data_IF_500071402476
#
_entry.id   IF_500071402476
#
_cell.length_a   1.000
_cell.length_b   1.000
_cell.length_c   1.000
_cell.angle_alpha   90.00
_cell.angle_beta   90.00
_cell.angle_gamma   90.00
#
_symmetry.space_group_name_H-M   'P 1'
#
loop_
_entity.id
_entity.type
_entity.pdbx_description
1 polymer ?
#
# COMPACT_ATOMS: atom_id res chain seq x y z
N UNK A 1 -19.18 -14.45 -7.23
CA UNK A 1 -18.22 -13.76 -6.29
C UNK A 1 -17.10 -14.20 -6.40
N UNK A 2 -15.71 -13.30 -6.93
CA UNK A 2 -14.38 -13.90 -7.14
C UNK A 2 -13.28 -14.43 -5.64
N UNK A 3 -13.25 -14.89 -5.08
CA UNK A 3 -12.33 -15.55 -4.07
C UNK A 3 -10.73 -14.73 -4.49
N UNK A 4 -10.27 -14.56 -3.73
CA UNK A 4 -8.93 -13.80 -3.35
C UNK A 4 -8.65 -14.52 -2.33
N UNK A 5 -7.04 -15.50 -3.10
CA UNK A 5 -6.40 -16.26 -1.97
C UNK A 5 -5.47 -15.36 -0.52
N UNK A 6 -5.67 -15.93 0.20
CA UNK A 6 -4.82 -15.45 1.33
C UNK A 6 -3.08 -14.80 1.02
N UNK A 7 -2.39 -13.83 1.27
CA UNK A 7 -0.86 -13.90 1.00
C UNK A 7 -0.46 -12.77 2.32
N UNK A 8 0.62 -13.35 2.78
CA UNK A 8 1.70 -12.34 3.61
C UNK A 8 2.12 -10.82 2.84
N UNK A 9 1.60 -10.10 3.28
CA UNK A 9 1.18 -8.31 3.00
C UNK A 9 2.40 -7.09 3.66
N UNK A 10 3.09 -7.14 2.92
CA UNK A 10 3.70 -5.57 4.13
C UNK A 10 2.65 -4.19 3.16
N UNK A 11 2.66 -3.30 4.30
CA UNK A 11 1.41 -3.06 3.90
C UNK A 11 2.05 -1.09 4.97
N UNK A 12 1.45 0.32 4.15
CA UNK A 12 1.35 1.38 4.98
C UNK A 12 0.56 1.84 5.05
N UNK A 13 0.45 3.29 5.47
CA UNK A 13 -0.28 3.96 5.03
C UNK A 13 -0.39 5.33 4.66
N UNK A 14 -0.83 5.86 3.77
CA UNK A 14 -0.42 6.79 3.29
C UNK A 14 -1.71 7.84 3.88
N UNK A 15 -1.07 9.33 4.25
CA UNK A 15 -2.26 10.45 4.62
C UNK A 15 -1.93 11.59 3.71
N UNK A 16 -2.31 11.72 2.94
CA UNK A 16 -2.34 13.00 1.92
C UNK A 16 -2.81 12.75 0.53
N UNK A 17 -2.71 13.68 -0.27
CA UNK A 17 -3.06 13.59 -2.09
C UNK A 17 -2.71 12.33 -2.53
N UNK A 18 -3.53 12.44 -3.53
CA UNK A 18 -3.50 10.90 -4.02
C UNK A 18 -2.05 10.96 -5.11
N UNK A 19 -1.44 12.05 -5.40
CA UNK A 19 -0.52 12.71 -6.42
C UNK A 19 0.99 12.28 -5.28
N UNK A 20 0.78 12.23 -4.16
CA UNK A 20 1.75 12.19 -3.64
C UNK A 20 1.94 10.64 -2.73
N UNK A 21 1.55 9.73 -3.19
CA UNK A 21 1.15 8.19 -3.03
C UNK A 21 2.47 7.70 -3.26
N UNK A 22 3.30 8.18 -4.29
CA UNK A 22 4.21 7.04 -4.89
C UNK A 22 5.47 7.74 -4.24
N UNK A 23 5.55 8.18 -3.02
CA UNK A 23 6.70 9.05 -1.93
C UNK A 23 6.45 7.34 -1.03
N UNK A 24 4.95 6.97 -1.05
CA UNK A 24 4.68 6.02 -0.07
C UNK A 24 5.28 4.76 -0.04
N UNK A 25 4.97 4.69 -1.75
CA UNK A 25 5.50 3.09 -2.51
C UNK A 25 6.89 2.98 -2.49
N UNK A 26 7.59 4.27 -2.47
CA UNK A 26 9.00 3.99 -2.28
C UNK A 26 9.21 2.99 -0.82
N UNK A 27 9.34 3.85 -0.37
CA UNK A 27 9.28 3.57 1.11
C UNK A 27 9.04 2.18 2.13
N UNK A 28 7.99 1.91 1.33
CA UNK A 28 7.55 0.32 1.23
C UNK A 28 8.45 -0.50 1.00
N UNK A 29 8.65 -0.26 -0.40
CA UNK A 29 9.48 -0.86 -1.02
C UNK A 29 11.13 -1.17 -0.23
N UNK A 30 11.39 -0.13 -0.60
CA UNK A 30 12.78 0.23 0.36
C UNK A 30 12.71 -0.99 1.96
N UNK A 31 11.46 -0.26 2.74
CA UNK A 31 11.27 -1.15 3.75
C UNK A 31 11.38 -2.84 3.38
N UNK A 32 10.43 -3.14 3.01
CA UNK A 32 10.78 -5.11 2.65
C UNK A 32 11.87 -4.99 1.69
N UNK A 33 12.91 -4.62 1.51
CA UNK A 33 13.87 -4.71 0.63
C UNK A 33 14.95 -4.82 1.97
N UNK A 34 14.93 -4.01 2.76
CA UNK A 34 16.07 -4.05 3.95
C UNK A 34 15.36 -4.82 4.93
N UNK A 35 14.54 -5.37 5.18
CA UNK A 35 13.89 -6.51 5.90
C UNK A 35 13.82 -8.10 5.29
N UNK A 36 14.54 -8.21 4.40
CA UNK A 36 15.16 -9.57 3.79
C UNK A 36 13.93 -10.11 3.18
N UNK A 37 12.56 -9.48 2.65
CA UNK A 37 11.65 -9.71 2.19
C UNK A 37 11.77 -9.66 0.26
N UNK A 38 10.82 -9.68 -0.12
CA UNK A 38 10.88 -9.54 -1.83
C UNK A 38 9.23 -9.64 -2.17
N UNK A 39 8.97 -8.59 -3.24
CA UNK A 39 7.79 -8.37 -3.82
C UNK A 39 7.24 -10.09 -4.07
N UNK A 40 5.77 -10.43 -3.69
CA UNK A 40 5.22 -11.87 -4.49
C UNK A 40 4.39 -11.67 -5.39
N UNK A 41 3.94 -10.57 -5.60
CA UNK A 41 3.10 -10.07 -6.52
C UNK A 41 2.74 -8.68 -6.73
N UNK A 42 1.10 -8.29 -7.67
CA UNK A 42 1.13 -6.96 -7.87
C UNK A 42 0.51 -6.04 -6.00
N UNK A 43 1.07 -4.71 -6.17
CA UNK A 43 0.43 -4.27 -5.47
C UNK A 43 -1.20 -4.15 -5.25
N UNK A 44 -1.41 -3.84 -3.91
CA UNK A 44 -3.11 -3.10 -3.85
C UNK A 44 -3.09 -1.99 -3.28
N UNK A 45 -4.33 -1.04 -3.48
CA UNK A 45 -4.25 0.06 -2.73
C UNK A 45 -5.88 -0.40 -2.51
N UNK A 46 -6.23 0.07 -0.55
CA UNK A 46 -7.12 0.63 0.09
C UNK A 46 -7.35 1.74 -0.03
N UNK A 47 -8.57 2.82 -0.57
CA UNK A 47 -8.77 3.87 -0.19
C UNK A 47 -10.21 3.82 0.46
N UNK A 48 -9.18 4.31 1.88
CA UNK A 48 -10.42 4.52 2.99
C UNK A 48 -11.29 5.90 2.81
N UNK A 49 -11.11 6.75 2.29
CA UNK A 49 -11.54 7.95 2.56
C UNK A 49 -12.17 8.15 1.28
N UNK A 50 -13.47 8.93 1.38
CA UNK A 50 -14.10 9.76 0.09
C UNK A 50 -13.37 10.78 0.04
N UNK A 51 -12.85 10.72 -1.33
CA UNK A 51 -12.61 12.15 -1.90
C UNK A 51 -13.39 13.50 -2.07
N UNK A 52 -14.58 13.38 -2.29
CA UNK A 52 -15.68 13.74 -2.44
C UNK A 52 -16.33 14.57 -1.26
N UNK A 53 -15.60 14.29 0.16
CA UNK A 53 -16.20 14.21 1.33
C UNK A 53 -14.73 14.60 2.26
N UNK A 54 -13.45 14.21 2.31
CA UNK A 54 -12.26 14.24 2.81
C UNK A 54 -11.30 15.08 1.68
N UNK A 55 -10.78 16.24 2.62
CA UNK A 55 -10.04 17.40 1.88
C UNK A 55 -8.93 15.94 1.88
N UNK A 56 -7.90 17.20 0.54
CA UNK A 56 -6.85 16.02 0.10
C UNK A 56 -5.88 15.62 1.27
N UNK A 57 -5.66 16.56 2.39
CA UNK A 57 -4.25 16.71 2.73
C UNK A 57 -4.81 15.39 3.97
N UNK A 58 -6.07 14.94 4.06
CA UNK A 58 -6.43 13.91 4.95
C UNK A 58 -7.24 12.76 4.39
N UNK A 59 -6.62 12.72 3.62
CA UNK A 59 -7.68 11.40 2.44
C UNK A 59 -6.20 10.29 2.92
N UNK A 60 -7.12 9.02 3.28
CA UNK A 60 -6.24 7.53 3.64
C UNK A 60 -6.47 7.06 2.47
N UNK A 61 -5.07 6.29 2.27
CA UNK A 61 -5.21 5.20 1.28
C UNK A 61 -3.72 4.32 1.73
N UNK A 62 -4.50 2.90 1.99
CA UNK A 62 -3.68 2.17 2.17
C UNK A 62 -2.88 1.42 1.34
N UNK A 63 -1.69 1.00 1.18
CA UNK A 63 -0.51 0.28 0.19
C UNK A 63 -0.15 -0.59 0.67
N UNK A 64 -0.25 -1.59 -0.02
CA UNK A 64 0.09 -3.26 0.29
C UNK A 64 0.68 -4.36 -0.81
N UNK A 65 1.52 -4.66 -0.94
CA UNK A 65 2.38 -5.75 -1.34
C UNK A 65 2.29 -6.94 -0.92
N UNK A 66 1.50 -8.24 -1.72
CA UNK A 66 2.09 -9.09 -1.31
C UNK A 66 3.59 -10.16 -1.40
N UNK A 67 3.92 -10.21 -0.21
CA UNK A 67 5.34 -10.48 -0.34
C UNK A 67 5.80 -12.15 0.26
N UNK A 68 6.91 -12.60 0.15
CA UNK A 68 7.52 -13.71 1.06
C UNK A 68 9.00 -13.25 1.27
N UNK A 69 9.14 -14.32 2.43
CA UNK A 69 10.61 -14.01 3.12
C UNK A 69 11.48 -14.59 1.85
N UNK A 70 12.69 -13.71 2.28
CA UNK A 70 13.89 -14.65 1.06
C UNK A 70 14.26 -15.58 1.73
#
# INVERSE_FOLDING_TARGET
VKKVEGAEVASTMHKGPFEEVGTTYGALVGWITENGYEIAGPPMEVYLSDPAETPPGELLTEVRFPVRKK
#
